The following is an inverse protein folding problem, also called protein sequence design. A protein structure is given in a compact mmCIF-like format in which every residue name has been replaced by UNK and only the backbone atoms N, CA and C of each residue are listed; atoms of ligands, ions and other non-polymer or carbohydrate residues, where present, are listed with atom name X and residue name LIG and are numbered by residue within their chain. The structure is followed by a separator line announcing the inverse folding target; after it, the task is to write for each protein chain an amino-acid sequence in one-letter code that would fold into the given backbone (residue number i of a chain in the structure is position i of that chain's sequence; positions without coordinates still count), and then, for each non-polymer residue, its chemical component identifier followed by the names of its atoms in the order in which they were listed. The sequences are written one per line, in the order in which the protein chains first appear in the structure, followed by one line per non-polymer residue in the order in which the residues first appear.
data_IF_326801490339
#
_entry.id   IF_326801490339
#
_cell.length_a   1.000
_cell.length_b   1.000
_cell.length_c   1.000
_cell.angle_alpha   90.00
_cell.angle_beta   90.00
_cell.angle_gamma   90.00
#
_symmetry.space_group_name_H-M   'P 1'
#
loop_
_entity.id
_entity.type
_entity.pdbx_description
1 polymer ?
#
# COMPACT_ATOMS: atom_id res chain seq x y z
N UNK A 1 -27.27 -31.72 66.32
CA UNK A 1 -27.34 -30.96 64.95
C UNK A 1 -26.99 -29.84 65.36
N UNK A 2 -26.25 -29.55 65.12
CA UNK A 2 -25.65 -27.65 65.76
C UNK A 2 -24.09 -27.15 64.91
N UNK A 3 -23.46 -28.25 64.67
CA UNK A 3 -22.00 -27.44 64.11
C UNK A 3 -22.14 -27.59 62.63
N UNK A 4 -22.96 -27.78 61.76
CA UNK A 4 -23.17 -27.59 60.52
C UNK A 4 -23.62 -26.62 59.65
N UNK A 5 -24.69 -26.09 61.04
CA UNK A 5 -25.22 -25.05 60.40
C UNK A 5 -24.47 -23.50 60.44
N UNK A 6 -23.60 -23.33 61.73
CA UNK A 6 -22.53 -22.14 61.52
C UNK A 6 -21.97 -22.13 60.60
N UNK A 7 -21.11 -23.44 60.43
CA UNK A 7 -20.51 -23.21 59.49
C UNK A 7 -21.15 -23.04 58.17
N UNK A 8 -21.75 -23.38 57.54
CA UNK A 8 -22.69 -22.78 56.14
C UNK A 8 -23.06 -21.38 56.19
N UNK A 9 -23.76 -20.73 57.23
CA UNK A 9 -23.55 -19.17 57.80
C UNK A 9 -21.99 -18.32 57.52
N UNK A 10 -21.45 -18.93 58.25
CA UNK A 10 -19.86 -18.00 58.16
C UNK A 10 -19.35 -18.29 56.21
N UNK A 11 -19.94 -19.23 55.52
CA UNK A 11 -19.36 -19.85 54.13
C UNK A 11 -20.56 -18.66 53.32
N UNK A 12 -22.03 -18.53 53.88
CA UNK A 12 -22.43 -17.95 53.06
C UNK A 12 -22.30 -16.13 53.00
N UNK A 13 -21.86 -15.96 54.35
CA UNK A 13 -21.20 -14.56 54.31
C UNK A 13 -19.95 -13.99 53.23
N UNK A 14 -19.18 -14.46 53.30
CA UNK A 14 -17.80 -14.15 52.34
C UNK A 14 -18.20 -14.09 51.19
N UNK A 15 -19.18 -14.91 50.11
CA UNK A 15 -20.07 -14.70 49.25
C UNK A 15 -20.48 -13.25 48.55
N UNK A 16 -20.77 -12.63 49.50
CA UNK A 16 -21.40 -11.00 49.56
C UNK A 16 -20.89 -10.07 49.48
N UNK A 17 -19.24 -10.48 49.40
CA UNK A 17 -18.26 -9.30 48.85
C UNK A 17 -17.83 -9.23 47.61
N UNK A 18 -19.40 -9.61 46.89
CA UNK A 18 -18.25 -9.07 45.12
C UNK A 18 -17.43 -8.32 44.78
N UNK A 19 -16.99 -8.18 44.20
CA UNK A 19 -16.09 -7.10 43.76
C UNK A 19 -17.07 -5.56 43.30
N UNK A 20 -16.48 -4.54 43.91
CA UNK A 20 -17.29 -3.48 43.59
C UNK A 20 -17.19 -3.44 42.06
N UNK A 21 -18.52 -2.69 41.97
CA UNK A 21 -18.47 -2.34 40.45
C UNK A 21 -17.51 -1.23 39.92
N UNK A 22 -16.24 -1.34 40.07
CA UNK A 22 -15.34 -0.74 39.26
C UNK A 22 -14.40 -0.51 38.38
N UNK A 23 -15.44 -1.83 37.53
CA UNK A 23 -15.08 -2.39 36.39
C UNK A 23 -15.34 -1.95 35.10
N UNK A 24 -15.72 -0.41 35.45
CA UNK A 24 -16.28 0.44 34.33
C UNK A 24 -15.16 1.93 34.05
N UNK A 25 -13.52 1.62 34.71
CA UNK A 25 -12.73 2.31 34.38
C UNK A 25 -11.48 1.15 33.98
N UNK A 26 -11.70 0.11 34.13
CA UNK A 26 -10.56 -0.96 33.72
C UNK A 26 -10.15 -0.67 32.27
N UNK A 27 -9.28 0.42 32.51
CA UNK A 27 -8.10 0.20 31.11
C UNK A 27 -7.49 -0.64 31.03
N UNK A 28 -6.54 -1.48 30.53
CA UNK A 28 -5.67 -2.73 30.92
C UNK A 28 -4.27 -1.70 31.05
N UNK A 29 -3.51 -2.16 32.01
CA UNK A 29 -2.07 -1.83 32.43
C UNK A 29 -1.62 -1.50 30.93
N UNK A 30 -1.21 -0.12 30.26
CA UNK A 30 -0.06 -0.32 28.86
C UNK A 30 -1.23 0.16 27.90
N UNK A 31 -2.49 0.30 27.90
CA UNK A 31 -3.04 0.96 26.63
C UNK A 31 -2.34 2.32 27.20
N UNK A 32 -1.49 2.49 25.82
CA UNK A 32 -1.09 3.83 25.82
C UNK A 32 -2.18 4.88 24.62
N UNK A 33 -1.95 6.20 24.33
CA UNK A 33 -3.12 6.31 23.96
C UNK A 33 -3.66 5.74 22.18
N UNK A 34 -4.79 5.85 21.81
CA UNK A 34 -4.42 5.22 20.55
C UNK A 34 -4.10 6.24 19.60
N UNK A 35 -2.72 6.07 18.66
CA UNK A 35 -2.22 6.93 17.75
C UNK A 35 -2.85 6.71 16.43
N UNK A 36 -3.50 6.04 16.37
CA UNK A 36 -4.23 5.98 14.83
C UNK A 36 -5.46 7.60 15.45
N UNK A 37 -5.63 7.62 16.31
CA UNK A 37 -6.77 9.04 16.04
C UNK A 37 -5.86 10.09 15.97
N UNK A 38 -6.58 10.85 14.93
CA UNK A 38 -6.08 12.07 14.20
C UNK A 38 -6.67 13.68 15.06
N UNK A 39 -5.89 14.02 15.62
CA UNK A 39 -5.94 14.99 16.92
C UNK A 39 -6.24 16.88 15.55
N UNK A 40 -7.09 17.92 15.97
CA UNK A 40 -6.78 18.78 15.53
C UNK A 40 -5.77 19.44 16.33
N UNK A 41 -4.80 19.93 15.14
CA UNK A 41 -3.74 20.59 15.50
C UNK A 41 -3.51 21.72 14.24
N UNK A 42 -2.66 23.00 14.90
CA UNK A 42 -2.49 23.52 13.44
C UNK A 42 -1.76 23.62 12.54
N UNK A 43 -1.91 23.97 11.30
CA UNK A 43 -1.30 23.85 9.93
C UNK A 43 -2.14 23.21 8.92
N UNK A 44 -1.96 23.69 7.86
CA UNK A 44 -2.71 23.54 6.49
C UNK A 44 -2.84 21.87 6.36
N UNK A 45 -1.85 20.78 6.64
CA UNK A 45 -2.16 19.52 6.50
C UNK A 45 -2.86 19.04 7.32
N UNK A 46 -2.49 19.09 8.85
CA UNK A 46 -3.16 18.83 9.82
C UNK A 46 -4.40 18.89 10.34
N UNK A 47 -5.33 20.39 9.59
CA UNK A 47 -6.36 20.66 9.95
C UNK A 47 -7.04 20.05 8.90
N UNK A 48 -6.55 19.49 7.76
CA UNK A 48 -7.10 19.15 6.34
C UNK A 48 -6.97 17.19 6.68
N UNK A 49 -6.41 16.51 7.40
CA UNK A 49 -6.45 15.00 7.54
C UNK A 49 -7.33 15.19 8.97
N UNK A 50 -7.35 16.35 9.95
CA UNK A 50 -8.32 15.62 11.12
C UNK A 50 -9.82 16.08 10.48
N UNK A 51 -9.62 16.59 9.32
CA UNK A 51 -11.23 16.71 8.73
C UNK A 51 -11.66 15.99 8.26
N UNK A 52 -10.51 15.41 7.27
CA UNK A 52 -10.85 13.97 6.77
C UNK A 52 -11.51 12.59 7.68
N UNK A 53 -10.21 12.30 8.75
CA UNK A 53 -10.44 11.47 9.57
C UNK A 53 -12.12 11.62 10.34
N UNK A 54 -12.35 13.12 10.63
CA UNK A 54 -13.69 13.41 11.44
C UNK A 54 -14.97 13.26 10.43
N UNK A 55 -14.47 13.00 8.88
CA UNK A 55 -15.69 12.80 8.31
C UNK A 55 -15.90 11.25 7.82
N UNK A 56 -14.79 10.54 7.20
CA UNK A 56 -14.29 9.72 6.92
C UNK A 56 -13.77 8.12 7.46
N UNK A 57 -13.20 8.71 9.13
CA UNK A 57 -12.46 7.57 9.55
C UNK A 57 -11.30 7.03 9.25
N UNK A 58 -10.52 7.64 8.36
CA UNK A 58 -9.16 7.43 7.51
C UNK A 58 -8.10 8.09 8.44
N UNK A 59 -7.40 7.49 9.19
CA UNK A 59 -6.10 8.09 9.55
C UNK A 59 -5.08 8.38 8.58
N UNK A 60 -4.41 9.89 8.37
CA UNK A 60 -3.43 10.26 7.55
C UNK A 60 -2.48 10.87 8.23
N UNK A 61 -1.12 10.13 8.17
CA UNK A 61 -0.12 11.04 8.17
C UNK A 61 1.17 11.30 7.47
N UNK A 62 1.99 12.30 7.33
CA UNK A 62 3.03 12.73 6.88
C UNK A 62 4.31 12.21 7.42
N UNK A 63 4.26 11.64 8.85
CA UNK A 63 5.55 11.48 9.99
C UNK A 63 5.35 9.83 9.81
N UNK A 64 6.44 9.31 10.38
CA UNK A 64 6.53 7.68 10.45
C UNK A 64 6.63 8.00 11.79
N UNK A 65 6.76 8.63 12.79
CA UNK A 65 7.00 8.70 14.43
C UNK A 65 4.90 9.44 14.39
N UNK A 66 4.66 8.12 14.77
CA UNK A 66 3.04 8.58 14.76
C UNK A 66 2.82 9.06 16.63
N UNK A 67 3.99 8.85 17.85
CA UNK A 67 3.88 9.36 18.78
C UNK A 67 4.85 9.43 19.65
N UNK A 68 5.09 10.33 20.45
CA UNK A 68 6.53 9.96 21.83
C UNK A 68 5.22 9.90 23.17
N UNK A 69 5.70 8.93 23.95
CA UNK A 69 5.28 8.66 25.51
C UNK A 69 6.63 8.80 26.63
N UNK A 70 6.58 9.52 27.73
CA UNK A 70 7.64 9.59 28.73
C UNK A 70 6.82 8.32 29.94
N UNK A 71 7.88 6.80 29.65
CA UNK A 71 7.06 5.94 30.58
C UNK A 71 7.49 6.36 32.02
N UNK A 72 8.13 6.88 32.53
CA UNK A 72 9.02 7.41 33.94
C UNK A 72 10.14 7.25 33.51
N UNK A 73 11.00 6.42 34.41
CA UNK A 73 12.16 6.45 34.74
C UNK A 73 12.68 5.56 34.92
N UNK A 74 13.90 4.58 34.47
CA UNK A 74 14.93 3.64 34.54
C UNK A 74 15.74 3.75 36.34
N UNK A 75 15.83 2.72 36.32
CA UNK A 75 16.65 2.20 38.01
C UNK A 75 17.86 3.47 38.04
N UNK A 76 18.65 3.84 36.82
CA UNK A 76 19.20 5.31 37.01
C UNK A 76 18.98 6.32 37.10
N UNK A 77 17.66 6.84 36.60
CA UNK A 77 17.35 8.11 36.95
C UNK A 77 17.18 8.63 35.30
N UNK A 78 17.45 7.69 34.45
CA UNK A 78 16.71 8.20 33.06
C UNK A 78 15.50 8.00 32.73
N UNK A 79 14.98 9.05 31.57
CA UNK A 79 13.92 9.25 30.79
C UNK A 79 13.26 7.72 30.30
N UNK A 80 12.30 6.94 30.47
CA UNK A 80 12.24 5.80 29.31
C UNK A 80 11.40 6.02 28.35
N UNK A 81 11.86 6.50 27.50
CA UNK A 81 11.12 7.44 26.14
C UNK A 81 10.38 6.57 24.70
N UNK A 82 9.14 6.11 24.80
CA UNK A 82 8.60 5.13 24.24
C UNK A 82 7.97 5.81 22.88
N UNK A 83 8.30 5.29 21.39
CA UNK A 83 8.02 5.78 20.40
C UNK A 83 7.31 5.16 19.53
N UNK A 84 6.09 5.56 19.23
CA UNK A 84 5.15 4.52 18.25
C UNK A 84 5.28 5.31 17.09
N UNK A 85 5.71 3.93 15.72
CA UNK A 85 6.12 4.60 14.59
C UNK A 85 5.63 3.54 14.03
N UNK A 86 4.64 4.51 12.49
CA UNK A 86 4.78 3.59 11.36
C UNK A 86 5.77 3.26 10.52
N UNK A 87 5.68 1.60 10.56
CA UNK A 87 6.79 0.60 10.17
C UNK A 87 6.51 0.43 8.83
N UNK A 88 7.12 1.16 7.92
CA UNK A 88 6.73 1.43 6.74
C UNK A 88 6.23 -0.20 5.81
N UNK A 89 7.48 -1.48 6.19
CA UNK A 89 7.11 -2.46 5.94
C UNK A 89 6.68 -3.92 6.95
N UNK A 90 6.09 -3.08 7.97
CA UNK A 90 5.36 -4.01 9.16
C UNK A 90 4.49 -5.34 8.34
N UNK A 91 5.27 -6.61 9.07
CA UNK A 91 4.65 -7.81 8.55
C UNK A 91 4.86 -8.73 10.10
N UNK A 92 3.95 -9.66 10.49
CA UNK A 92 4.56 -10.16 11.55
C UNK A 92 4.90 -12.02 11.19
N UNK A 93 4.96 -11.95 10.14
CA UNK A 93 5.55 -13.53 9.21
C UNK A 93 6.80 -13.34 8.38
N UNK A 94 7.17 -12.23 8.02
CA UNK A 94 8.89 -11.70 7.48
C UNK A 94 8.97 -10.46 7.79
N UNK A 95 10.53 -10.69 8.43
CA UNK A 95 11.85 -9.30 8.61
C UNK A 95 12.05 -9.27 7.29
N UNK A 96 11.81 -9.56 5.76
CA UNK A 96 12.34 -8.74 4.63
C UNK A 96 12.23 -7.20 4.20
N UNK A 97 12.96 -6.54 4.63
CA UNK A 97 12.87 -5.02 4.38
C UNK A 97 12.61 -4.88 2.49
N UNK A 98 11.36 -4.49 2.43
CA UNK A 98 10.91 -4.59 1.00
C UNK A 98 10.79 -3.20 0.44
N UNK A 99 10.34 -2.34 1.41
CA UNK A 99 10.23 -1.15 1.51
C UNK A 99 10.95 -0.38 2.34
N UNK A 100 11.24 1.17 1.41
CA UNK A 100 11.85 2.15 2.24
C UNK A 100 11.20 3.38 1.96
N UNK A 101 10.84 4.79 2.77
CA UNK A 101 10.95 6.25 1.98
C UNK A 101 11.84 7.04 2.51
N UNK A 102 11.38 8.71 1.74
CA UNK A 102 11.63 9.88 2.54
C UNK A 102 10.57 10.74 2.53
N UNK A 103 10.71 10.84 3.85
CA UNK A 103 9.40 12.21 4.55
C UNK A 103 9.57 13.12 3.72
N UNK A 104 8.59 13.76 3.59
CA UNK A 104 8.31 14.74 2.51
C UNK A 104 8.41 16.04 3.61
N UNK A 105 9.34 17.45 3.20
CA UNK A 105 8.90 18.39 3.75
C UNK A 105 7.72 19.66 3.15
N UNK A 106 7.40 19.13 2.02
CA UNK A 106 6.53 20.07 0.75
C UNK A 106 5.11 19.75 1.55
N UNK A 107 4.46 20.96 2.27
CA UNK A 107 3.68 21.27 2.78
C UNK A 107 2.01 21.09 2.07
N UNK A 108 2.50 21.81 0.29
CA UNK A 108 1.86 21.90 -0.79
C UNK A 108 1.80 20.67 -1.07
N UNK A 109 2.10 20.30 -1.33
CA UNK A 109 2.78 18.28 -2.00
C UNK A 109 1.88 17.42 -1.02
N UNK A 110 2.11 17.44 0.38
CA UNK A 110 1.06 16.67 1.00
C UNK A 110 -0.12 17.21 1.19
N UNK A 111 -0.66 18.49 0.98
CA UNK A 111 -2.02 19.17 1.09
C UNK A 111 -2.60 18.69 -0.38
N UNK A 112 -2.14 18.53 -1.46
CA UNK A 112 -2.60 18.57 -2.80
C UNK A 112 -2.88 17.04 -3.02
N UNK A 113 -1.90 16.05 -2.26
CA UNK A 113 -1.81 14.42 -2.05
C UNK A 113 -3.38 14.03 -1.29
N UNK A 114 -3.30 14.98 -0.33
CA UNK A 114 -4.94 14.20 0.87
C UNK A 114 -6.04 15.16 0.04
N UNK A 115 -5.91 16.04 -0.15
CA UNK A 115 -7.04 16.46 -1.16
C UNK A 115 -7.81 15.32 -2.17
N UNK A 116 -6.55 14.93 -2.87
CA UNK A 116 -7.25 13.99 -3.99
C UNK A 116 -7.45 12.86 -3.56
N UNK A 117 -6.45 12.35 -2.35
CA UNK A 117 -6.77 10.86 -1.46
C UNK A 117 -8.59 11.30 -1.00
N UNK A 118 -9.01 12.16 -1.05
CA UNK A 118 -10.06 12.63 0.06
C UNK A 118 -11.13 12.21 -1.23
N UNK A 119 -10.76 13.65 -2.43
CA UNK A 119 -11.72 12.86 -3.44
C UNK A 119 -11.97 12.37 -4.16
N UNK A 120 -10.79 11.35 -4.26
CA UNK A 120 -10.72 10.20 -5.69
C UNK A 120 -10.75 8.93 -5.03
N UNK A 121 -10.08 8.89 -4.09
CA UNK A 121 -9.25 7.51 -3.54
C UNK A 121 -10.35 6.86 -2.49
N UNK A 122 -10.86 8.04 -1.43
CA UNK A 122 -11.87 7.04 -0.80
C UNK A 122 -13.41 6.82 -0.82
N UNK A 123 -13.91 7.66 -1.67
CA UNK A 123 -14.94 7.15 -2.17
C UNK A 123 -14.79 6.12 -3.02
N UNK A 124 -13.98 5.38 -3.62
CA UNK A 124 -13.84 4.08 -4.23
C UNK A 124 -13.28 2.86 -3.41
N UNK A 125 -12.86 3.08 -2.27
CA UNK A 125 -12.74 1.85 -1.24
C UNK A 125 -13.28 1.03 -1.33
N UNK A 126 -13.39 0.07 -1.34
CA UNK A 126 -14.54 -1.43 -0.86
C UNK A 126 -14.55 -1.50 0.68
N UNK A 127 -15.29 -1.48 1.53
CA UNK A 127 -15.43 -1.72 2.99
C UNK A 127 -14.60 -2.81 3.55
N UNK A 128 -13.91 -4.00 2.97
CA UNK A 128 -13.49 -5.23 3.41
C UNK A 128 -11.61 -4.60 2.97
N UNK A 129 -11.35 -3.92 1.65
CA UNK A 129 -10.10 -3.62 1.28
C UNK A 129 -9.85 -1.92 1.44
N UNK A 130 -10.86 -1.50 2.58
CA UNK A 130 -10.44 0.05 2.87
C UNK A 130 -8.93 -0.12 4.22
N UNK A 131 -7.85 0.76 3.67
CA UNK A 131 -6.89 0.48 4.55
C UNK A 131 -6.77 0.74 6.17
N UNK A 132 -6.20 0.23 7.25
CA UNK A 132 -6.46 0.69 8.58
C UNK A 132 -5.82 2.19 8.36
N UNK A 133 -4.65 2.95 8.15
CA UNK A 133 -4.71 4.06 8.00
C UNK A 133 -3.78 4.31 6.32
N UNK A 134 -3.17 5.35 6.47
CA UNK A 134 -2.21 6.30 5.15
C UNK A 134 -0.57 7.09 5.84
N UNK A 135 0.47 6.48 4.96
CA UNK A 135 1.74 7.43 5.60
C UNK A 135 2.02 7.90 4.13
N UNK A 136 1.69 9.50 3.95
CA UNK A 136 2.30 9.87 2.68
C UNK A 136 3.83 10.23 3.10
N UNK A 137 4.59 9.90 1.59
CA UNK A 137 5.88 9.82 1.94
C UNK A 137 6.25 11.13 0.62
N UNK A 138 7.38 11.44 0.81
CA UNK A 138 8.18 12.13 -0.83
C UNK A 138 8.83 11.34 -1.40
N UNK A 139 8.86 9.86 -1.45
CA UNK A 139 9.24 9.01 -2.13
C UNK A 139 9.37 7.88 -1.94
N UNK A 140 8.99 6.55 -2.38
CA UNK A 140 8.24 5.19 -2.25
C UNK A 140 9.37 4.73 -2.71
N UNK A 141 10.01 3.89 -2.07
CA UNK A 141 11.07 2.45 -2.92
C UNK A 141 10.69 1.02 -2.50
N UNK A 142 10.44 -0.24 -3.34
CA UNK A 142 10.17 -1.12 -3.39
C UNK A 142 10.87 -1.98 -3.80
N UNK A 143 11.09 -3.40 -3.38
CA UNK A 143 12.44 -4.39 -3.85
C UNK A 143 11.49 -4.93 -5.27
N UNK A 144 10.83 -4.45 -4.93
CA UNK A 144 9.95 -5.04 -6.88
C UNK A 144 10.18 -3.90 -7.82
N UNK A 145 10.22 -3.12 -7.48
CA UNK A 145 11.10 -1.93 -8.41
C UNK A 145 12.98 -1.62 -8.08
N UNK A 146 13.44 -2.43 -8.01
CA UNK A 146 14.95 -2.69 -7.74
C UNK A 146 15.29 -2.10 -6.69
N UNK A 147 14.43 -1.43 -5.57
CA UNK A 147 15.33 -1.40 -4.36
C UNK A 147 15.88 -2.60 -3.68
N UNK A 148 17.27 -2.29 -2.83
CA UNK A 148 17.55 -2.80 -1.94
C UNK A 148 18.24 -2.34 -0.72
N UNK A 149 17.82 -2.93 0.39
CA UNK A 149 18.61 -2.47 2.04
C UNK A 149 20.27 -2.94 1.93
N UNK A 150 20.47 -3.42 0.99
CA UNK A 150 22.20 -4.34 1.23
C UNK A 150 23.04 -3.45 0.86
N UNK A 151 23.92 -2.54 1.98
CA UNK A 151 24.96 -2.15 1.82
C UNK A 151 26.00 -2.05 0.25
N UNK A 152 26.23 -1.24 -0.09
CA UNK A 152 27.30 -1.50 -1.31
C UNK A 152 26.27 -1.95 -2.63
N UNK A 153 24.95 -2.31 -2.34
CA UNK A 153 24.60 -2.26 -3.39
C UNK A 153 23.98 -1.08 -4.08
N UNK A 154 24.24 -0.73 -5.43
CA UNK A 154 22.97 0.51 -6.08
C UNK A 154 21.86 0.00 -6.35
N UNK A 155 21.19 0.48 -5.02
CA UNK A 155 19.75 0.39 -5.13
C UNK A 155 19.34 0.95 -6.80
N UNK A 156 18.22 0.55 -7.31
CA UNK A 156 17.70 1.12 -8.84
C UNK A 156 16.27 1.96 -8.05
N UNK A 157 16.21 3.09 -8.40
CA UNK A 157 15.34 4.25 -7.72
C UNK A 157 13.88 4.65 -8.86
N UNK A 158 13.08 3.28 -9.58
CA UNK A 158 11.69 3.63 -9.87
C UNK A 158 11.40 3.78 -8.44
N UNK A 159 10.48 5.11 -8.08
CA UNK A 159 9.69 5.46 -7.06
C UNK A 159 8.63 4.65 -7.31
N UNK A 160 8.16 3.75 -6.06
CA UNK A 160 6.67 3.15 -5.75
C UNK A 160 5.90 4.06 -5.67
N UNK A 161 4.62 3.85 -6.14
CA UNK A 161 3.15 4.81 -6.37
C UNK A 161 2.62 4.17 -4.36
N UNK A 162 2.54 3.17 -4.20
CA UNK A 162 1.67 2.73 -2.95
C UNK A 162 2.70 1.63 -2.28
N UNK A 163 2.32 1.02 -0.77
CA UNK A 163 2.84 -0.11 -0.35
C UNK A 163 2.27 -0.55 0.47
N UNK A 164 1.39 -1.00 0.59
CA UNK A 164 0.39 -1.83 2.10
C UNK A 164 1.04 -2.43 2.62
N UNK A 165 0.14 -2.47 4.18
CA UNK A 165 1.61 -3.76 5.36
C UNK A 165 0.18 -3.75 6.31
N UNK A 166 0.63 -4.31 7.34
CA UNK A 166 -0.29 -4.34 8.44
C UNK A 166 -0.90 -3.33 9.00
N UNK A 167 -0.29 -2.05 8.91
CA UNK A 167 -0.92 -0.91 9.85
C UNK A 167 -1.60 0.42 9.18
N UNK A 168 -1.30 -0.47 7.71
CA UNK A 168 -1.84 0.51 6.38
C UNK A 168 -1.27 0.70 4.99
N UNK A 169 -1.05 1.76 4.65
CA UNK A 169 -1.08 1.93 2.99
C UNK A 169 -0.08 3.38 3.09
N UNK A 170 1.49 3.03 2.92
CA UNK A 170 2.19 3.93 2.33
C UNK A 170 2.64 4.55 0.79
N UNK A 171 1.87 5.99 0.76
CA UNK A 171 2.28 6.42 -0.66
C UNK A 171 2.99 7.74 -1.25
N UNK A 172 3.66 7.53 -1.99
CA UNK A 172 4.96 8.24 -2.52
C UNK A 172 4.16 8.75 -3.34
N UNK A 173 5.72 8.95 -4.42
CA UNK A 173 5.57 10.74 -5.22
C UNK A 173 5.13 11.69 -4.96
N UNK A 174 5.20 12.44 -3.92
CA UNK A 174 4.88 13.51 -3.05
C UNK A 174 5.70 14.78 -3.92
N UNK A 175 6.96 13.70 -4.11
CA UNK A 175 8.14 14.64 -5.06
C UNK A 175 7.47 15.29 -6.19
N UNK A 176 6.71 14.58 -7.16
CA UNK A 176 6.31 15.50 -8.03
C UNK A 176 5.10 15.23 -8.38
N UNK A 177 4.07 15.27 -7.58
CA UNK A 177 2.48 15.04 -7.32
C UNK A 177 2.10 16.80 -8.15
N UNK A 178 3.17 18.10 -7.75
CA UNK A 178 2.58 19.42 -8.13
C UNK A 178 2.79 19.60 -9.47
N UNK A 179 3.68 18.36 -10.16
CA UNK A 179 4.17 18.75 -11.16
C UNK A 179 3.42 17.56 -12.40
N UNK A 180 2.66 16.95 -12.06
CA UNK A 180 1.72 15.90 -12.64
C UNK A 180 0.96 16.15 -13.10
N UNK A 181 0.10 16.22 -14.59
CA UNK A 181 -0.50 16.47 -15.75
C UNK A 181 -1.83 15.28 -14.53
N UNK A 182 -3.16 15.79 -15.06
CA UNK A 182 -4.33 15.55 -14.91
C UNK A 182 -4.01 13.18 -14.55
N UNK A 183 -3.68 13.14 -16.35
CA UNK A 183 -3.53 12.23 -16.66
C UNK A 183 -2.47 11.13 -15.74
N UNK A 184 -1.29 12.15 -15.20
CA UNK A 184 -0.34 11.32 -13.94
C UNK A 184 -1.59 11.46 -12.77
N UNK A 185 -1.91 12.43 -12.65
CA UNK A 185 -2.58 12.52 -11.00
C UNK A 185 -3.44 10.89 -10.60
N UNK A 186 -4.66 11.48 -12.07
CA UNK A 186 -5.10 10.21 -12.25
C UNK A 186 -4.74 8.34 -11.87
N UNK A 187 -3.51 8.28 -12.76
CA UNK A 187 -2.75 7.15 -12.65
C UNK A 187 -2.33 7.23 -11.17
N UNK A 188 -1.72 7.86 -10.29
CA UNK A 188 -1.29 8.05 -8.99
C UNK A 188 -2.66 8.04 -8.20
N UNK A 189 -4.05 8.12 -8.54
CA UNK A 189 -4.68 7.87 -7.65
C UNK A 189 -5.34 6.20 -7.83
N UNK A 190 -5.16 5.82 -9.32
CA UNK A 190 -5.62 4.51 -9.70
C UNK A 190 -4.52 3.86 -8.73
N UNK A 191 -3.33 3.77 -8.55
CA UNK A 191 -2.44 2.90 -8.10
C UNK A 191 -2.55 2.72 -7.22
N UNK A 192 -2.59 3.50 -6.16
CA UNK A 192 -3.23 3.40 -4.87
C UNK A 192 -4.44 2.37 -4.60
N UNK A 193 -5.15 2.87 -5.16
CA UNK A 193 -6.50 1.73 -5.32
C UNK A 193 -6.41 0.25 -5.48
N UNK A 194 -5.43 0.17 -6.50
CA UNK A 194 -4.61 -0.86 -7.41
C UNK A 194 -4.39 -1.94 -6.55
N UNK A 195 -3.57 -1.04 -5.53
CA UNK A 195 -2.33 -1.53 -4.53
C UNK A 195 -3.26 -2.42 -3.12
N UNK A 196 -4.23 -2.17 -3.37
CA UNK A 196 -5.39 -2.71 -2.30
C UNK A 196 -5.94 -3.82 -2.19
N UNK A 197 -6.17 -4.23 -3.77
CA UNK A 197 -7.51 -5.12 -4.09
C UNK A 197 -6.51 -6.01 -5.32
N UNK A 198 -5.09 -5.78 -5.95
CA UNK A 198 -4.40 -6.83 -6.64
C UNK A 198 -4.13 -8.41 -6.27
N UNK A 199 -3.95 -8.26 -5.15
CA UNK A 199 -3.57 -9.50 -4.37
C UNK A 199 -5.21 -10.10 -4.79
N UNK A 200 -6.18 -10.07 -4.37
CA UNK A 200 -7.51 -10.37 -4.31
C UNK A 200 -8.10 -10.40 -5.64
N UNK A 201 -7.76 -9.55 -6.80
CA UNK A 201 -7.96 -9.88 -8.34
C UNK A 201 -7.34 -11.03 -8.60
N UNK A 202 -6.42 -11.50 -8.38
CA UNK A 202 -5.21 -12.78 -8.70
C UNK A 202 -5.93 -13.88 -7.88
N UNK A 203 -5.94 -13.78 -7.12
CA UNK A 203 -6.67 -15.00 -6.11
C UNK A 203 -7.90 -15.40 -6.89
N UNK A 204 -9.45 -14.47 -6.85
CA UNK A 204 -10.63 -14.50 -7.07
C UNK A 204 -10.60 -15.00 -8.52
N UNK A 205 -10.04 -14.16 -10.04
CA UNK A 205 -10.28 -14.33 -11.34
C UNK A 205 -9.10 -15.17 -11.84
N UNK A 206 -8.37 -15.74 -11.53
CA UNK A 206 -6.81 -16.49 -11.16
C UNK A 206 -6.89 -16.59 -13.12
N UNK A 207 -7.95 -17.70 -13.18
CA UNK A 207 -8.23 -18.02 -14.55
C UNK A 207 -8.37 -16.83 -15.76
N UNK A 208 -8.73 -15.75 -15.89
CA UNK A 208 -9.02 -14.03 -16.20
C UNK A 208 -7.78 -13.85 -16.16
N UNK A 209 -7.04 -13.84 -15.12
CA UNK A 209 -5.83 -13.25 -15.09
C UNK A 209 -4.63 -14.21 -15.92
N UNK A 210 -5.12 -15.01 -15.86
CA UNK A 210 -3.84 -16.00 -16.64
C UNK A 210 -4.08 -15.97 -18.05
N UNK A 211 -5.48 -15.36 -18.47
CA UNK A 211 -5.99 -15.34 -19.87
C UNK A 211 -4.93 -13.59 -20.28
N UNK A 212 -5.22 -12.68 -19.23
CA UNK A 212 -4.62 -11.35 -19.63
C UNK A 212 -3.21 -11.51 -19.34
N UNK A 213 -2.13 -12.20 -18.77
CA UNK A 213 -0.98 -12.43 -18.83
C UNK A 213 -0.95 -12.93 -19.89
N UNK A 214 -1.45 -13.82 -20.23
CA UNK A 214 -1.07 -14.40 -22.11
C UNK A 214 -0.79 -13.99 -23.29
N UNK A 215 -1.85 -12.60 -23.39
CA UNK A 215 -1.74 -11.33 -24.38
C UNK A 215 -0.42 -11.17 -24.34
N UNK A 216 0.30 -10.50 -23.30
CA UNK A 216 1.65 -10.68 -23.49
C UNK A 216 2.77 -11.04 -24.08
N UNK A 217 2.28 -13.21 -24.08
CA UNK A 217 2.65 -14.24 -24.27
C UNK A 217 2.68 -14.52 -25.40
N UNK A 218 1.69 -14.13 -26.11
CA UNK A 218 1.43 -14.52 -27.80
C UNK A 218 2.20 -14.23 -29.11
N UNK A 219 3.39 -13.22 -28.57
CA UNK A 219 3.99 -13.26 -29.67
C UNK A 219 4.90 -14.21 -29.36
N UNK A 220 5.63 -14.93 -30.48
CA UNK A 220 6.37 -15.80 -30.84
C UNK A 220 7.81 -15.68 -30.89
N UNK A 221 8.39 -14.83 -30.38
CA UNK A 221 10.05 -14.69 -30.41
C UNK A 221 10.21 -15.82 -28.84
N UNK A 222 11.01 -16.38 -29.37
CA UNK A 222 11.78 -17.09 -28.59
C UNK A 222 12.91 -16.77 -27.58
N UNK A 223 12.69 -16.65 -26.42
CA UNK A 223 13.41 -15.95 -25.30
C UNK A 223 14.63 -17.34 -25.02
N UNK A 224 15.79 -17.12 -24.50
CA UNK A 224 16.79 -18.12 -23.46
C UNK A 224 16.45 -18.47 -22.77
N UNK A 225 15.38 -18.10 -22.33
CA UNK A 225 15.33 -19.19 -20.83
C UNK A 225 13.27 -19.86 -21.06
N UNK A 226 12.74 -19.84 -22.07
CA UNK A 226 11.81 -20.10 -22.30
C UNK A 226 10.31 -19.46 -21.94
N UNK A 227 9.19 -19.82 -22.51
CA UNK A 227 8.44 -18.93 -23.04
C UNK A 227 7.81 -17.80 -22.13
N UNK A 228 8.32 -17.40 -20.75
CA UNK A 228 7.84 -16.30 -19.84
C UNK A 228 9.00 -14.91 -20.42
N UNK A 229 7.80 -14.26 -20.78
CA UNK A 229 8.17 -13.12 -20.86
C UNK A 229 7.89 -11.49 -19.16
N UNK A 230 7.49 -12.65 -18.74
CA UNK A 230 7.72 -11.56 -16.84
C UNK A 230 8.78 -12.07 -16.20
N UNK A 231 9.21 -10.71 -15.84
CA UNK A 231 10.60 -10.80 -14.91
C UNK A 231 9.92 -12.03 -13.42
N UNK A 232 10.91 -12.70 -12.98
CA UNK A 232 10.70 -13.80 -12.18
C UNK A 232 10.51 -13.22 -10.71
N UNK A 233 10.56 -13.91 -9.70
CA UNK A 233 10.39 -13.42 -7.77
C UNK A 233 11.85 -12.85 -7.88
N UNK A 234 12.61 -13.19 -8.41
CA UNK A 234 14.18 -13.05 -7.96
C UNK A 234 14.80 -11.78 -8.99
N UNK A 235 13.71 -11.27 -9.80
CA UNK A 235 14.37 -9.96 -10.58
C UNK A 235 15.18 -10.06 -11.75
N UNK A 236 15.43 -11.63 -12.21
CA UNK A 236 16.69 -12.20 -13.28
C UNK A 236 15.49 -11.56 -14.65
N UNK A 237 16.31 -11.09 -15.57
CA UNK A 237 15.89 -11.08 -16.81
C UNK A 237 15.52 -12.40 -17.62
N UNK A 238 14.09 -12.31 -17.97
CA UNK A 238 13.64 -13.15 -18.79
C UNK A 238 14.57 -12.98 -20.12
N UNK A 239 15.88 -13.51 -20.57
CA UNK A 239 17.06 -13.67 -21.28
C UNK A 239 17.32 -11.92 -21.93
N UNK A 240 18.15 -12.23 -23.10
CA UNK A 240 18.78 -11.17 -23.82
C UNK A 240 17.47 -10.19 -24.05
N UNK A 241 17.29 -9.14 -23.37
CA UNK A 241 16.31 -7.99 -23.82
C UNK A 241 16.48 -7.62 -25.17
N UNK A 242 15.59 -8.00 -25.82
CA UNK A 242 15.38 -7.15 -27.02
C UNK A 242 14.81 -5.21 -26.99
N UNK A 243 16.54 -5.09 -26.49
CA UNK A 243 16.12 -3.34 -25.72
C UNK A 243 15.39 -2.68 -26.85
N UNK A 244 15.58 -2.89 -28.20
CA UNK A 244 14.76 -2.32 -29.31
C UNK A 244 13.88 -2.69 -29.85
N UNK A 245 12.43 -3.36 -28.38
CA UNK A 245 10.94 -3.31 -28.79
C UNK A 245 10.56 -2.28 -27.39
N UNK A 246 9.37 -1.62 -28.11
CA UNK A 246 8.69 -0.97 -27.39
C UNK A 246 7.91 -2.03 -26.06
N UNK A 247 7.81 -2.17 -25.03
CA UNK A 247 7.34 -2.31 -23.95
C UNK A 247 5.68 -2.74 -24.04
N UNK A 248 4.91 -1.57 -25.20
CA UNK A 248 3.56 -1.36 -25.58
C UNK A 248 3.17 -2.20 -26.35
N UNK A 249 4.48 -2.37 -27.56
CA UNK A 249 3.97 -3.66 -28.84
C UNK A 249 3.94 -5.13 -27.71
N UNK A 250 4.23 -5.32 -26.34
CA UNK A 250 4.25 -6.42 -25.84
C UNK A 250 2.75 -6.07 -24.56
N UNK A 251 2.10 -5.27 -24.60
CA UNK A 251 0.87 -5.46 -23.43
C UNK A 251 1.77 -4.28 -22.28
N UNK A 252 2.83 -4.42 -22.20
CA UNK A 252 3.00 -3.85 -20.89
C UNK A 252 2.86 -2.23 -20.86
N UNK A 253 2.20 -1.35 -19.27
CA UNK A 253 2.28 -0.20 -19.27
C UNK A 253 3.76 0.75 -18.90
N UNK A 254 4.64 -0.29 -18.58
CA UNK A 254 6.28 0.04 -18.06
C UNK A 254 6.95 -0.57 -18.30
N UNK A 255 7.69 -0.21 -18.39
CA UNK A 255 9.09 -0.97 -17.78
C UNK A 255 9.52 -0.75 -16.20
N UNK A 256 10.37 -1.80 -15.68
CA UNK A 256 11.06 -1.97 -14.39
C UNK A 256 12.48 -1.44 -14.74
N UNK A 257 12.74 -0.68 -14.33
CA UNK A 257 14.34 -0.09 -14.34
C UNK A 257 14.86 -0.46 -13.62
N UNK A 258 15.89 -1.56 -13.89
CA UNK A 258 16.78 -2.06 -13.15
C UNK A 258 18.26 -1.17 -13.18
N UNK A 259 18.04 -0.06 -13.76
CA UNK A 259 19.01 1.08 -13.29
C UNK A 259 20.28 0.66 -14.43
N UNK A 260 21.92 0.89 -14.02
CA UNK A 260 22.89 1.08 -14.89
C UNK A 260 23.42 0.24 -14.35
N UNK A 261 23.94 -1.07 -15.68
CA UNK A 261 24.39 -2.10 -15.90
C UNK A 261 26.39 -1.65 -15.84
N UNK A 262 26.71 -0.53 -16.27
CA UNK A 262 27.68 0.43 -16.83
C UNK A 262 27.67 1.21 -17.66
N UNK A 263 28.56 2.36 -16.89
CA UNK A 263 28.07 4.35 -17.06
C UNK A 263 27.50 4.34 -18.62
N UNK A 264 26.85 3.54 -19.73
CA UNK A 264 26.26 3.96 -20.86
C UNK A 264 25.07 3.10 -20.63
N UNK A 265 24.93 1.82 -20.05
CA UNK A 265 23.74 0.96 -20.53
C UNK A 265 22.66 0.68 -19.09
N UNK A 266 21.70 1.20 -19.64
CA UNK A 266 20.39 1.07 -18.67
C UNK A 266 20.02 -0.72 -19.00
N UNK A 267 19.80 -1.56 -17.84
CA UNK A 267 18.96 -2.49 -17.80
C UNK A 267 18.06 -2.18 -17.40
N UNK A 268 16.64 -2.66 -18.38
CA UNK A 268 15.08 -2.91 -18.21
C UNK A 268 14.73 -4.05 -17.87
N UNK A 269 13.94 -3.83 -17.14
CA UNK A 269 12.99 -5.85 -17.27
C UNK A 269 11.75 -5.66 -17.07
N UNK A 270 11.10 -6.56 -18.01
CA UNK A 270 9.99 -6.87 -17.77
C UNK A 270 9.17 -6.70 -16.76
N UNK A 271 7.86 -6.46 -16.53
CA UNK A 271 7.17 -6.23 -14.97
C UNK A 271 7.16 -7.67 -14.55
N UNK A 272 6.45 -8.20 -13.41
CA UNK A 272 5.92 -9.37 -12.73
C UNK A 272 4.62 -9.17 -13.43
N UNK A 273 4.27 -10.39 -12.87
CA UNK A 273 2.31 -10.00 -13.48
C UNK A 273 1.58 -9.63 -12.17
N UNK A 274 2.57 -8.88 -11.13
CA UNK A 274 1.60 -8.56 -10.23
C UNK A 274 1.93 -7.02 -10.63
N UNK A 275 2.83 -6.71 -11.13
CA UNK A 275 3.06 -4.89 -11.70
C UNK A 275 1.96 -4.47 -12.59
N UNK A 276 1.95 -5.67 -13.37
CA UNK A 276 1.28 -5.79 -14.74
C UNK A 276 -0.02 -5.71 -14.33
N UNK A 277 -0.87 -6.46 -13.68
CA UNK A 277 -2.09 -6.35 -13.38
C UNK A 277 -2.59 -5.54 -12.16
N UNK A 278 -1.61 -4.74 -11.45
CA UNK A 278 -1.84 -3.78 -10.26
C UNK A 278 -1.60 -2.53 -11.32
N UNK A 279 -0.71 -2.37 -12.68
CA UNK A 279 -0.43 -1.35 -13.93
C UNK A 279 -2.22 -1.50 -14.37
N UNK A 280 -2.96 -2.25 -14.83
CA UNK A 280 -3.82 -2.03 -15.64
C UNK A 280 -5.02 -1.83 -14.54
N UNK A 281 -5.01 -2.19 -13.37
CA UNK A 281 -6.08 -1.78 -12.37
C UNK A 281 -6.12 -0.62 -12.25
N UNK A 282 -4.65 0.06 -12.09
CA UNK A 282 -4.64 1.61 -12.12
C UNK A 282 -5.41 2.41 -13.41
N UNK A 283 -4.63 1.97 -14.36
CA UNK A 283 -5.73 2.34 -15.82
C UNK A 283 -6.85 2.33 -15.70
N UNK A 284 -7.68 1.20 -15.20
CA UNK A 284 -9.14 1.58 -15.58
C UNK A 284 -9.36 2.10 -14.81
N UNK A 285 -9.16 2.55 -13.26
CA UNK A 285 -9.67 3.88 -12.35
C UNK A 285 -9.18 5.21 -12.88
N UNK A 286 -8.10 5.31 -13.38
CA UNK A 286 -7.50 6.38 -14.74
C UNK A 286 -8.09 6.48 -15.47
N UNK A 287 -8.91 5.86 -16.41
CA UNK A 287 -9.11 6.48 -17.79
C UNK A 287 -10.64 6.18 -18.10
N UNK A 288 -11.31 6.32 -18.86
CA UNK A 288 -12.00 6.11 -19.52
C UNK A 288 -12.01 5.09 -21.05
N UNK A 289 -13.03 4.35 -21.44
CA UNK A 289 -12.05 3.65 -22.22
C UNK A 289 -11.83 4.55 -23.75
N UNK A 290 -12.60 4.85 -23.89
CA UNK A 290 -12.07 6.11 -25.48
C UNK A 290 -11.04 6.95 -25.37
N UNK A 291 -10.95 7.19 -23.95
CA UNK A 291 -9.08 7.96 -23.61
C UNK A 291 -7.94 6.85 -23.65
N UNK A 292 -8.51 5.99 -23.26
CA UNK A 292 -7.29 5.09 -23.56
C UNK A 292 -6.96 3.97 -24.70
N UNK A 293 -8.20 3.46 -25.39
CA UNK A 293 -7.75 3.49 -26.94
C UNK A 293 -7.28 4.71 -27.81
N UNK A 294 -7.63 6.15 -27.37
CA UNK A 294 -6.76 7.17 -28.18
C UNK A 294 -5.13 7.16 -27.70
N UNK A 295 -4.70 7.47 -26.22
CA UNK A 295 -3.41 6.64 -25.91
C UNK A 295 -2.67 5.73 -26.60
N UNK A 296 -3.54 4.52 -26.48
CA UNK A 296 -2.42 3.86 -26.87
C UNK A 296 -3.21 2.53 -28.13
N UNK A 297 -3.70 3.58 -29.20
CA UNK A 297 -4.42 3.25 -30.39
C UNK A 297 -2.91 2.29 -31.36
N UNK A 298 -2.18 2.81 -31.56
CA UNK A 298 -1.01 1.84 -31.73
C UNK A 298 -0.50 0.50 -31.14
N UNK A 299 -1.10 0.38 -30.09
CA UNK A 299 -0.65 -0.60 -29.49
C UNK A 299 -1.85 -1.76 -28.94
N UNK A 300 -1.94 -2.27 -30.00
CA UNK A 300 -3.86 -3.16 -29.88
C UNK A 300 -3.46 -4.44 -28.45
N UNK A 301 -2.48 -4.41 -27.82
CA UNK A 301 -2.54 -5.66 -26.89
C UNK A 301 -2.89 -4.64 -25.82
N UNK A 302 -2.16 -3.29 -25.72
CA UNK A 302 -2.46 -2.77 -24.17
C UNK A 302 -3.48 -2.42 -24.19
N UNK A 303 -5.09 -2.07 -25.31
CA UNK A 303 -5.86 -2.28 -25.40
C UNK A 303 -6.78 -3.31 -24.63
N UNK A 304 -6.09 -4.50 -25.38
CA UNK A 304 -6.82 -5.57 -25.48
C UNK A 304 -6.83 -5.64 -23.70
N UNK A 305 -5.42 -5.76 -23.82
CA UNK A 305 -5.47 -5.83 -21.53
C UNK A 305 -5.96 -5.38 -20.98
N UNK A 306 -6.14 -3.81 -21.30
CA UNK A 306 -7.41 -2.68 -20.46
C UNK A 306 -9.32 -3.32 -20.73
N UNK A 307 -9.51 -3.69 -22.00
CA UNK A 307 -10.93 -4.17 -21.70
C UNK A 307 -10.65 -5.63 -21.13
N UNK A 308 -10.21 -6.29 -21.02
CA UNK A 308 -9.90 -7.57 -20.24
C UNK A 308 -9.78 -7.39 -18.52
N UNK A 309 -8.80 -6.39 -18.36
CA UNK A 309 -9.08 -5.99 -16.67
C UNK A 309 -10.36 -4.58 -16.94
N UNK A 310 -11.11 -4.33 -17.21
CA UNK A 310 -12.11 -3.92 -16.96
C UNK A 310 -13.03 -4.85 -16.82
N UNK A 311 -13.38 -5.32 -17.69
CA UNK A 311 -14.15 -6.79 -17.57
C UNK A 311 -14.21 -7.25 -15.96
N UNK A 312 -12.55 -7.83 -15.27
CA UNK A 312 -12.46 -8.42 -14.36
C UNK A 312 -13.04 -7.44 -13.10
N UNK A 313 -12.44 -6.10 -13.72
CA UNK A 313 -13.13 -5.24 -12.31
C UNK A 313 -14.37 -5.27 -12.37
N UNK A 314 -14.97 -5.12 -13.79
CA UNK A 314 -16.45 -5.15 -13.41
C UNK A 314 -17.36 -5.97 -12.53
N UNK A 315 -16.89 -7.39 -12.70
CA UNK A 315 -16.94 -8.31 -11.76
C UNK A 315 -16.82 -8.40 -10.41
N UNK A 316 -15.52 -7.77 -10.09
CA UNK A 316 -15.12 -7.32 -8.84
C UNK A 316 -16.50 -6.58 -8.06
N UNK A 317 -16.52 -5.73 -8.54
CA UNK A 317 -17.27 -3.97 -8.32
C UNK A 317 -18.94 -4.94 -7.92
N UNK A 318 -19.49 -5.83 -8.84
CA UNK A 318 -20.72 -6.43 -8.58
C UNK A 318 -21.22 -7.47 -7.14
N UNK A 319 -19.97 -8.17 -7.25
CA UNK A 319 -19.88 -8.82 -6.01
C UNK A 319 -19.52 -8.04 -4.69
N UNK A 320 -18.67 -7.30 -4.61
CA UNK A 320 -18.09 -6.19 -3.73
C UNK A 320 -19.37 -5.23 -2.99
N UNK A 321 -19.84 -5.21 -1.62
CA UNK A 321 -20.43 -4.20 -1.40
C UNK A 321 -19.95 -2.83 -1.22
N UNK A 322 -19.85 -1.63 -1.71
CA UNK A 322 -19.60 -0.48 -1.59
C UNK A 322 -20.49 -0.24 -0.70
#
# INVERSE_FOLDING_TARGET
MNRYFFICISLGLTLLFGCNNDDENLKPAGVGPDWFVIQNKPGRFNELAYQIYSETGMPMFVNDTLGVENRGTDSFGNPIIHYEMFVIDYSIFNQVYRAAAVLSADTTAMVKAAELIRDEVLPRYYREYKPASILLVDTLYAIDRGWSSVQGVKAYKTQEYAHKNMIGTVVGHLSDILKMTEDEQNMWVGRILAEEITDEIQVRYADEVKEFCNVSLRTGTWTWHGESRYADLEGKPAGSLGYDVDYRELGFLEWIWDGVYSEDRLVRRYPTEYIDVAGYIAAVYAYSEERFESLYQDFPKCVEKFKMMKAILAKFDAEMNK
#
